data_IF_080620468591
#
_entry.id   IF_080620468591
#
_cell.length_a   1.000
_cell.length_b   1.000
_cell.length_c   1.000
_cell.angle_alpha   90.00
_cell.angle_beta   90.00
_cell.angle_gamma   90.00
#
_symmetry.space_group_name_H-M   'P 1'
#
loop_
_entity.id
_entity.type
_entity.pdbx_description
1 polymer ?
#
# COMPACT_ATOMS: atom_id res chain seq x y z
N UNK A 1 -23.89 -41.01 5.75
CA UNK A 1 -22.58 -40.13 6.53
C UNK A 1 -22.28 -38.45 5.79
N UNK A 2 -23.42 -37.38 6.39
CA UNK A 2 -23.35 -36.22 5.93
C UNK A 2 -21.88 -35.46 7.02
N UNK A 3 -21.14 -35.80 5.95
CA UNK A 3 -19.80 -34.20 6.17
C UNK A 3 -20.39 -33.08 5.96
N UNK A 4 -20.92 -32.54 6.57
CA UNK A 4 -21.36 -30.82 6.48
C UNK A 4 -20.04 -30.15 7.19
N UNK A 5 -19.25 -29.70 5.65
CA UNK A 5 -17.77 -28.70 6.03
C UNK A 5 -18.72 -27.81 6.86
N UNK A 6 -18.74 -27.16 7.64
CA UNK A 6 -19.05 -25.75 8.36
C UNK A 6 -18.32 -25.47 7.64
N UNK A 7 -18.62 -24.81 6.37
CA UNK A 7 -18.14 -23.18 6.12
C UNK A 7 -18.17 -22.05 7.03
N UNK A 8 -17.54 -21.81 7.89
CA UNK A 8 -17.17 -20.57 9.48
C UNK A 8 -16.73 -19.78 7.89
N UNK A 9 -17.61 -18.69 7.62
CA UNK A 9 -17.54 -17.43 7.34
C UNK A 9 -16.76 -16.60 7.86
N UNK A 10 -15.36 -17.37 7.84
CA UNK A 10 -14.41 -16.18 9.17
C UNK A 10 -14.95 -14.32 7.99
N UNK A 11 -15.26 -13.57 8.77
CA UNK A 11 -15.15 -12.06 8.53
C UNK A 11 -14.22 -11.56 8.53
N UNK A 12 -13.74 -10.67 7.34
CA UNK A 12 -12.19 -10.82 6.82
C UNK A 12 -11.92 -9.76 8.40
N UNK A 13 -10.65 -9.57 8.95
CA UNK A 13 -9.79 -8.82 9.85
C UNK A 13 -9.68 -7.67 8.85
N UNK A 14 -10.51 -6.63 9.42
CA UNK A 14 -10.04 -5.03 9.06
C UNK A 14 -8.98 -4.24 9.48
N UNK A 15 -7.80 -4.13 8.65
CA UNK A 15 -6.82 -3.07 9.01
C UNK A 15 -7.30 -1.54 8.55
N UNK A 16 -6.42 -0.61 8.59
CA UNK A 16 -6.78 0.67 8.86
C UNK A 16 -5.45 1.39 8.19
N UNK A 17 -5.09 1.73 7.33
CA UNK A 17 -3.86 2.65 7.09
C UNK A 17 -4.49 4.27 6.77
N UNK A 18 -3.40 5.30 7.58
CA UNK A 18 -3.86 6.48 7.36
C UNK A 18 -2.24 7.47 6.83
N UNK A 19 -2.84 7.71 5.46
CA UNK A 19 -2.32 8.50 4.24
C UNK A 19 -1.88 7.45 3.71
N UNK A 20 -2.43 7.89 2.20
CA UNK A 20 -2.02 7.44 0.85
C UNK A 20 -0.75 7.80 0.11
N UNK A 21 0.50 8.10 0.87
CA UNK A 21 1.84 8.38 0.02
C UNK A 21 2.19 7.13 -0.25
N UNK A 22 3.83 7.22 -0.16
CA UNK A 22 4.70 6.03 -0.28
C UNK A 22 4.72 5.20 0.70
N UNK A 23 4.86 5.68 2.12
CA UNK A 23 4.33 4.46 3.19
C UNK A 23 3.41 3.81 3.21
N UNK A 24 2.22 4.14 3.30
CA UNK A 24 1.12 3.88 3.26
C UNK A 24 0.46 2.83 2.30
N UNK A 25 0.93 2.80 0.56
CA UNK A 25 1.11 2.30 -0.43
C UNK A 25 1.99 1.16 -0.12
N UNK A 26 2.72 0.92 0.24
CA UNK A 26 4.00 0.15 0.30
C UNK A 26 3.44 -0.70 1.52
N UNK A 27 2.95 -0.34 2.20
CA UNK A 27 2.55 -1.45 3.74
C UNK A 27 0.90 -2.37 3.22
N UNK A 28 0.46 -1.20 2.28
CA UNK A 28 -0.92 -2.07 1.68
C UNK A 28 -0.66 -2.85 0.73
N UNK A 29 0.52 -2.67 -0.78
CA UNK A 29 1.23 -3.69 -1.09
C UNK A 29 1.42 -4.73 -0.58
N UNK A 30 2.65 -5.00 0.61
CA UNK A 30 2.65 -5.55 1.39
C UNK A 30 1.79 -6.25 2.41
N UNK A 31 1.14 -5.78 2.62
CA UNK A 31 -0.27 -6.65 3.29
C UNK A 31 -1.21 -7.82 2.31
N UNK A 32 -1.23 -6.60 1.16
CA UNK A 32 -2.07 -7.49 -0.21
C UNK A 32 -1.21 -8.48 -0.54
N UNK A 33 0.07 -8.74 -1.11
CA UNK A 33 1.13 -9.40 -0.95
C UNK A 33 1.35 -10.92 0.33
N UNK A 34 1.41 -10.36 1.52
CA UNK A 34 1.30 -11.10 2.52
C UNK A 34 0.06 -11.82 3.10
N UNK A 35 -0.92 -11.49 2.68
CA UNK A 35 -1.92 -12.09 3.97
C UNK A 35 -2.19 -13.03 3.66
N UNK A 36 -2.35 -14.17 5.06
CA UNK A 36 -2.65 -15.23 5.40
C UNK A 36 -3.81 -15.68 5.51
N UNK A 37 -4.82 -14.79 5.38
CA UNK A 37 -5.98 -14.88 5.87
C UNK A 37 -6.60 -13.79 5.48
N UNK A 38 -8.36 -13.72 5.62
CA UNK A 38 -9.20 -13.16 4.76
C UNK A 38 -9.02 -11.60 5.66
N UNK A 39 -8.73 -10.55 4.87
CA UNK A 39 -8.18 -9.24 5.50
C UNK A 39 -8.92 -7.97 4.25
N UNK A 40 -9.24 -6.81 5.13
CA UNK A 40 -9.97 -6.05 4.66
C UNK A 40 -8.78 -4.52 4.78
N UNK A 41 -8.55 -4.00 3.94
CA UNK A 41 -7.65 -3.18 4.09
C UNK A 41 -8.47 -2.02 3.92
N UNK A 42 -8.16 -0.72 4.28
CA UNK A 42 -8.79 0.57 4.58
C UNK A 42 -7.73 1.44 4.23
N UNK A 43 -7.48 2.37 3.41
CA UNK A 43 -6.27 3.03 2.76
C UNK A 43 -7.29 4.54 3.23
N UNK A 44 -6.76 5.28 4.04
CA UNK A 44 -7.57 6.80 4.22
C UNK A 44 -6.65 7.45 3.52
N UNK A 45 -7.14 8.34 2.76
CA UNK A 45 -6.49 9.87 2.29
C UNK A 45 -7.03 10.47 1.84
N UNK A 46 -6.48 11.90 2.29
CA UNK A 46 -7.58 13.23 2.06
C UNK A 46 -7.37 13.46 0.55
N UNK A 47 -6.18 13.29 -0.12
CA UNK A 47 -6.16 13.14 -1.58
C UNK A 47 -6.42 12.37 -2.51
N UNK A 48 -7.44 12.38 -3.44
CA UNK A 48 -7.54 11.09 -4.40
C UNK A 48 -6.36 10.51 -5.22
N UNK A 49 -5.46 11.20 -5.40
CA UNK A 49 -4.60 10.29 -5.66
C UNK A 49 -3.71 9.42 -4.80
N UNK A 50 -3.22 8.33 -4.45
CA UNK A 50 -2.67 7.59 -3.91
C UNK A 50 -1.32 7.01 -4.70
N UNK A 51 -0.22 6.91 -3.58
CA UNK A 51 0.66 5.70 -4.01
C UNK A 51 1.84 6.68 -4.17
N UNK A 52 2.04 8.70 -4.36
CA UNK A 52 3.06 8.94 -4.24
C UNK A 52 3.57 10.01 -3.48
N UNK A 53 2.05 10.03 -2.37
CA UNK A 53 2.78 11.31 -1.24
C UNK A 53 3.56 12.73 -1.72
N UNK A 54 3.71 13.38 -0.91
CA UNK A 54 4.49 14.39 -1.18
C UNK A 54 5.87 14.79 -1.53
N UNK A 55 6.60 13.74 -1.28
CA UNK A 55 8.22 13.58 -1.45
C UNK A 55 8.08 12.86 -2.96
N UNK A 56 7.24 11.97 -3.59
CA UNK A 56 7.53 11.67 -4.58
C UNK A 56 6.38 12.07 -5.44
N UNK A 57 5.46 12.99 -5.37
CA UNK A 57 4.25 13.80 -6.14
C UNK A 57 5.06 14.87 -6.76
N UNK A 58 6.17 15.11 -6.77
CA UNK A 58 6.72 16.54 -7.51
C UNK A 58 7.00 16.07 -9.07
N UNK A 59 6.60 16.63 -10.09
CA UNK A 59 6.53 16.66 -11.51
C UNK A 59 7.87 17.38 -11.68
N UNK A 60 8.93 17.58 -10.93
CA UNK A 60 9.86 18.54 -11.95
C UNK A 60 11.36 17.11 -11.43
N UNK A 61 11.56 16.75 -13.00
CA UNK A 61 12.76 15.75 -13.19
C UNK A 61 13.84 15.90 -12.20
N UNK A 62 14.66 16.80 -11.65
CA UNK A 62 15.98 17.09 -11.36
C UNK A 62 15.84 16.63 -9.82
N UNK A 63 14.27 16.36 -8.93
CA UNK A 63 14.99 15.94 -7.86
C UNK A 63 15.16 14.30 -8.01
N UNK A 64 16.33 14.30 -8.01
CA UNK A 64 16.63 12.69 -7.68
C UNK A 64 16.31 12.26 -6.47
N UNK A 65 16.06 10.77 -6.47
CA UNK A 65 16.08 9.75 -5.25
C UNK A 65 17.89 10.13 -4.56
N UNK A 66 18.13 10.36 -3.08
CA UNK A 66 18.90 10.14 -2.71
C UNK A 66 19.61 8.82 -2.30
N UNK A 67 18.89 7.52 -2.62
CA UNK A 67 19.62 6.33 -3.25
C UNK A 67 18.95 5.81 -4.39
N UNK A 68 20.35 4.95 -4.62
CA UNK A 68 20.72 4.35 -5.84
C UNK A 68 19.52 3.57 -6.12
N UNK A 69 19.38 3.21 -7.38
CA UNK A 69 18.12 2.02 -7.82
C UNK A 69 18.78 1.06 -7.24
N UNK A 70 19.62 0.07 -7.58
CA UNK A 70 19.84 -1.02 -7.14
C UNK A 70 19.55 -1.14 -5.07
N UNK A 71 20.01 -0.54 -4.53
CA UNK A 71 19.54 -0.22 -2.82
C UNK A 71 17.89 -0.18 -2.52
N UNK A 72 17.15 0.35 -3.35
CA UNK A 72 15.99 0.29 -3.72
C UNK A 72 14.60 -0.53 -4.31
N UNK A 73 14.02 -0.96 -3.01
CA UNK A 73 12.56 -1.80 -3.44
C UNK A 73 11.65 -1.42 -2.64
N UNK A 74 10.67 -1.92 -2.85
CA UNK A 74 9.35 -1.99 -2.34
C UNK A 74 8.98 -3.57 -1.33
N UNK A 75 10.00 -4.64 -1.82
CA UNK A 75 9.91 -5.81 -1.13
C UNK A 75 11.09 -6.31 -0.38
N UNK A 76 11.17 -5.86 0.99
CA UNK A 76 12.51 -6.65 1.20
C UNK A 76 13.65 -7.85 1.03
N UNK A 77 12.59 -8.78 0.45
CA UNK A 77 12.37 -10.34 -0.23
C UNK A 77 13.11 -9.88 -1.91
N UNK A 78 13.13 -9.31 -2.78
CA UNK A 78 13.02 -8.63 -3.39
C UNK A 78 13.91 -7.52 -3.90
N UNK A 79 15.23 -7.78 -3.59
CA UNK A 79 16.24 -6.85 -3.02
C UNK A 79 16.20 -5.58 -5.15
N UNK A 80 15.98 -6.42 -6.02
CA UNK A 80 16.41 -6.19 -7.45
C UNK A 80 14.67 -5.50 -7.96
N UNK A 81 13.54 -5.63 -6.91
CA UNK A 81 12.44 -5.81 -7.66
C UNK A 81 12.10 -4.19 -8.11
N UNK A 82 12.73 -2.92 -7.83
CA UNK A 82 12.25 -1.41 -8.65
C UNK A 82 13.96 -1.62 -9.70
N UNK A 83 14.92 -2.13 -9.80
CA UNK A 83 15.57 -2.15 -11.13
C UNK A 83 14.90 -2.93 -11.87
N UNK A 84 14.25 -3.64 -11.71
CA UNK A 84 13.64 -5.05 -12.80
C UNK A 84 12.44 -4.32 -13.00
N UNK A 85 11.43 -3.69 -12.49
CA UNK A 85 10.50 -2.46 -12.82
C UNK A 85 11.04 -1.59 -13.51
N UNK A 86 12.10 -1.09 -13.33
CA UNK A 86 12.69 0.33 -14.31
C UNK A 86 12.77 -0.28 -15.76
N UNK A 87 13.76 -1.28 -15.71
CA UNK A 87 13.92 -1.73 -16.98
C UNK A 87 12.59 -2.72 -18.14
N UNK A 88 11.85 -3.05 -17.24
CA UNK A 88 10.56 -3.24 -18.13
C UNK A 88 9.76 -2.23 -18.14
N UNK A 89 9.96 -0.90 -17.93
CA UNK A 89 9.19 0.16 -18.41
C UNK A 89 10.14 1.17 -19.02
N UNK A 90 10.89 1.09 -19.51
CA UNK A 90 11.65 1.84 -20.86
C UNK A 90 12.79 2.46 -19.84
N UNK A 91 13.09 1.98 -19.17
CA UNK A 91 14.59 2.61 -18.48
C UNK A 91 15.66 1.44 -18.30
N UNK A 92 16.01 0.52 -19.57
CA UNK A 92 17.24 -0.41 -19.97
C UNK A 92 18.69 0.08 -19.77
N UNK A 93 18.49 1.67 -19.68
CA UNK A 93 19.85 2.08 -19.75
C UNK A 93 20.24 2.59 -18.02
N UNK A 94 19.24 2.27 -17.35
CA UNK A 94 19.52 2.52 -16.48
C UNK A 94 20.26 0.98 -14.81
N UNK A 95 21.38 2.22 -14.35
CA UNK A 95 22.03 1.15 -13.96
C UNK A 95 21.37 0.93 -12.07
N UNK A 96 21.95 -0.18 -11.39
CA UNK A 96 22.01 -0.27 -9.67
C UNK A 96 22.67 0.71 -9.02
N UNK A 97 23.65 1.39 -9.39
CA UNK A 97 24.20 2.81 -9.23
C UNK A 97 23.52 4.19 -9.15
N UNK A 98 22.79 4.43 -10.55
CA UNK A 98 21.83 5.53 -10.71
C UNK A 98 20.87 5.98 -9.67
N UNK A 99 20.80 7.40 -9.84
CA UNK A 99 20.01 7.75 -8.83
C UNK A 99 19.04 8.58 -9.69
N UNK A 100 17.46 7.64 -9.55
CA UNK A 100 16.64 8.15 -10.41
C UNK A 100 15.88 8.96 -10.35
N UNK A 101 14.87 9.90 -11.00
CA UNK A 101 14.38 10.82 -10.56
C UNK A 101 13.18 10.46 -9.51
N UNK A 102 12.16 11.29 -8.34
CA UNK A 102 11.75 10.73 -7.45
C UNK A 102 10.27 10.76 -8.34
N UNK A 103 10.04 11.23 -9.17
CA UNK A 103 8.69 10.72 -10.08
C UNK A 103 8.85 9.40 -10.28
N UNK A 104 9.65 8.87 -10.78
CA UNK A 104 9.71 7.62 -11.91
C UNK A 104 9.47 6.64 -9.88
N UNK A 105 10.34 7.25 -9.32
CA UNK A 105 9.81 6.23 -8.12
C UNK A 105 8.30 5.79 -7.32
N UNK A 106 7.83 7.56 -7.78
CA UNK A 106 6.23 7.83 -7.72
C UNK A 106 5.51 6.42 -8.25
N UNK A 107 5.81 6.11 -9.21
CA UNK A 107 5.27 5.49 -10.81
C UNK A 107 5.33 3.97 -10.36
N UNK A 108 6.77 3.27 -9.94
CA UNK A 108 7.04 2.21 -9.24
C UNK A 108 5.80 1.81 -8.07
N UNK A 109 5.80 2.83 -7.39
CA UNK A 109 5.14 2.53 -6.19
C UNK A 109 3.69 2.72 -6.14
N UNK A 110 2.72 3.10 -7.01
CA UNK A 110 1.87 3.08 -7.86
C UNK A 110 1.81 1.93 -8.71
N UNK A 111 2.48 1.17 -9.64
CA UNK A 111 2.26 0.00 -10.38
C UNK A 111 2.40 -0.82 -9.38
N UNK A 112 3.37 -1.50 -7.98
CA UNK A 112 3.27 -2.22 -7.32
C UNK A 112 2.50 -2.09 -6.19
N UNK A 113 1.68 -0.55 -5.96
CA UNK A 113 0.05 -1.36 -5.20
C UNK A 113 -0.84 -2.60 -6.24
N UNK A 114 -0.89 -1.42 -7.45
CA UNK A 114 -1.78 -1.96 -8.00
C UNK A 114 -1.88 -2.72 -8.65
N UNK A 115 0.06 -3.97 -8.88
CA UNK A 115 -0.14 -5.84 -8.84
C UNK A 115 -0.96 -5.96 -7.92
N UNK A 116 -0.18 -5.57 -6.34
CA UNK A 116 -0.59 -6.44 -5.43
C UNK A 116 -1.87 -6.65 -5.40
N UNK A 117 -2.65 -5.49 -5.58
CA UNK A 117 -4.24 -5.59 -5.38
C UNK A 117 -5.06 -6.68 -6.66
N UNK A 118 -4.09 -6.29 -7.92
CA UNK A 118 -5.03 -7.51 -9.14
C UNK A 118 -4.46 -8.89 -8.58
N UNK A 119 -3.50 -8.72 -7.80
CA UNK A 119 -2.70 -10.68 -7.65
C UNK A 119 -3.19 -11.02 -6.46
N UNK A 120 -3.90 -10.01 -5.68
CA UNK A 120 -4.60 -10.00 -4.24
C UNK A 120 -5.45 -11.91 -3.94
N UNK A 121 -5.25 -12.72 -2.92
CA UNK A 121 -6.53 -13.28 -2.73
C UNK A 121 -7.94 -12.89 -2.84
N UNK A 122 -8.75 -13.78 -3.10
CA UNK A 122 -10.48 -13.00 -3.56
C UNK A 122 -11.18 -13.22 -1.91
N UNK A 123 -10.62 -13.30 -1.02
CA UNK A 123 -10.56 -13.19 0.75
C UNK A 123 -9.82 -11.66 0.97
N UNK A 124 -9.36 -11.11 0.39
CA UNK A 124 -8.55 -9.95 0.35
C UNK A 124 -9.12 -8.56 -0.40
N UNK A 125 -9.03 -7.84 0.12
CA UNK A 125 -9.57 -6.19 -0.58
C UNK A 125 -8.62 -5.30 -0.08
N UNK A 126 -8.43 -4.04 -0.94
CA UNK A 126 -8.07 -2.92 -0.64
C UNK A 126 -9.65 -1.95 -0.56
N UNK A 127 -9.78 -1.26 0.01
CA UNK A 127 -10.92 0.00 0.24
C UNK A 127 -9.92 1.34 -0.04
N UNK A 128 -9.67 2.14 -0.89
CA UNK A 128 -9.92 3.68 -0.85
C UNK A 128 -10.70 4.32 -0.30
N UNK A 129 -10.71 4.85 0.52
CA UNK A 129 -11.62 6.06 1.39
C UNK A 129 -10.86 7.80 1.36
N UNK A 130 -11.03 8.16 0.60
CA UNK A 130 -11.27 9.53 0.22
C UNK A 130 -11.59 10.46 1.17
N UNK A 131 -10.99 10.36 2.49
CA UNK A 131 -11.30 11.41 3.92
C UNK A 131 -10.21 11.75 4.30
N UNK A 132 -10.54 12.56 5.42
CA UNK A 132 -9.29 12.96 6.17
C UNK A 132 -9.86 12.32 7.59
N UNK A 133 -8.99 11.15 8.39
CA UNK A 133 -8.71 10.69 9.67
C UNK A 133 -8.65 12.11 10.80
N UNK A 134 -9.65 12.18 11.78
CA UNK A 134 -9.43 13.18 12.29
C UNK A 134 -9.39 12.80 14.35
N UNK A 135 -9.49 11.75 14.60
CA UNK A 135 -8.99 11.16 15.41
C UNK A 135 -8.99 9.77 15.71
N UNK A 136 -8.75 9.15 16.74
CA UNK A 136 -8.22 7.39 16.61
C UNK A 136 -8.80 7.41 18.09
N UNK A 137 -9.90 6.26 18.73
CA UNK A 137 -9.53 5.97 19.96
C UNK A 137 -9.32 4.05 20.45
N UNK A 138 -8.29 4.09 20.61
CA UNK A 138 -7.67 2.56 20.93
C UNK A 138 -8.34 2.12 22.35
N UNK A 139 -8.87 0.82 22.47
CA UNK A 139 -9.07 0.21 23.19
C UNK A 139 -8.62 -1.11 23.46
N UNK A 140 -8.40 -1.99 24.43
CA UNK A 140 -7.81 -3.55 24.50
C UNK A 140 -7.96 -3.96 23.57
N UNK A 141 -9.67 -4.02 22.73
CA UNK A 141 -10.10 -4.83 21.99
C UNK A 141 -10.29 -4.66 20.50
N UNK A 142 -10.15 -3.47 20.14
CA UNK A 142 -10.61 -2.61 19.15
C UNK A 142 -10.01 -0.91 18.92
N UNK A 143 -9.35 -0.98 17.77
CA UNK A 143 -9.53 0.61 17.22
C UNK A 143 -10.55 1.16 16.74
N UNK A 144 -10.55 2.35 16.87
CA UNK A 144 -12.02 3.34 15.86
C UNK A 144 -11.24 4.78 15.38
N UNK A 145 -11.49 4.44 13.77
CA UNK A 145 -10.63 6.13 13.41
C UNK A 145 -12.37 6.97 12.97
N UNK A 146 -12.02 7.48 13.86
CA UNK A 146 -13.47 8.73 13.23
C UNK A 146 -12.18 9.71 11.91
N UNK A 147 -13.84 9.90 11.45
CA UNK A 147 -13.28 10.43 9.60
C UNK A 147 -13.73 11.62 9.54
N UNK A 148 -13.78 12.72 8.83
CA UNK A 148 -13.84 14.24 8.57
C UNK A 148 -15.32 14.71 8.34
N UNK A 149 -16.08 13.33 7.30
CA UNK A 149 -17.43 13.07 7.25
C UNK A 149 -18.25 12.76 8.23
N UNK A 150 -17.67 12.55 9.38
CA UNK A 150 -18.72 11.82 10.91
C UNK A 150 -18.36 10.36 10.21
N UNK A 151 -18.22 9.56 9.89
CA UNK A 151 -17.98 8.16 8.77
C UNK A 151 -16.90 7.78 10.17
N UNK A 152 -17.20 6.55 11.34
CA UNK A 152 -16.57 5.57 12.19
C UNK A 152 -16.12 3.83 11.62
N UNK A 153 -14.89 3.83 11.43
CA UNK A 153 -14.30 2.63 11.17
C UNK A 153 -13.57 1.98 12.09
N UNK A 154 -14.31 0.53 12.76
CA UNK A 154 -14.32 -0.14 13.07
C UNK A 154 -12.71 -1.07 12.94
N UNK A 155 -11.69 -0.65 13.55
CA UNK A 155 -10.47 -1.69 12.67
C UNK A 155 -9.89 -2.27 14.17
N UNK A 156 -9.54 -3.77 13.75
CA UNK A 156 -8.21 -4.38 14.39
C UNK A 156 -6.86 -3.68 14.47
N UNK A 157 -6.26 -3.04 13.61
CA UNK A 157 -5.17 -2.33 13.78
C UNK A 157 -5.37 -1.29 12.92
N UNK A 158 -3.66 -0.74 13.19
CA UNK A 158 -3.60 1.07 12.42
C UNK A 158 -2.16 1.04 11.94
N UNK A 159 -1.91 1.25 11.04
CA UNK A 159 -0.52 1.87 10.32
C UNK A 159 -0.77 3.42 10.29
#
# INVERSE_FOLDING_TARGET
MNSSTLNLNISPVTFAIIGGGFSGSLVAANLLRNATMPLSIKLIERNSEVGRGVAYGTQVNCHLLNVPAGKMSAFPDELNHFLNWLHQNGHQEVTAATFVPRQVYGDYVQATLKEAEVNAPANVRLERIVDKAIAIETTTHSTTVYLSSGQRLYVKKLY
#
